data_IF_001822007410
#
_entry.id   IF_001822007410
#
_cell.length_a   1.000
_cell.length_b   1.000
_cell.length_c   1.000
_cell.angle_alpha   90.00
_cell.angle_beta   90.00
_cell.angle_gamma   90.00
#
_symmetry.space_group_name_H-M   'P 1'
#
loop_
_entity.id
_entity.type
_entity.pdbx_description
1 polymer ?
2 polymer ?
3 branched ?
4 non-polymer ?
5 water ?
#
# COMPACT_ATOMS: atom_id res chain seq x y z
N UNK A 1 -8.72 -21.13 -8.83
CA UNK A 1 -8.17 -21.39 -10.16
C UNK A 1 -7.81 -20.16 -10.97
N UNK A 2 -8.08 -18.97 -10.39
CA UNK A 2 -7.79 -17.66 -10.97
C UNK A 2 -6.40 -17.16 -10.48
N UNK A 3 -6.09 -15.88 -10.70
CA UNK A 3 -4.82 -15.30 -10.24
C UNK A 3 -5.17 -14.22 -9.24
N UNK A 4 -4.36 -14.05 -8.22
CA UNK A 4 -4.60 -13.01 -7.22
C UNK A 4 -3.70 -11.82 -7.48
N UNK A 5 -4.30 -10.66 -7.84
CA UNK A 5 -3.62 -9.41 -8.09
C UNK A 5 -3.76 -8.47 -6.90
N UNK A 6 -2.62 -8.06 -6.33
CA UNK A 6 -2.52 -7.14 -5.20
C UNK A 6 -1.62 -5.95 -5.58
N UNK A 7 -1.94 -4.78 -5.03
CA UNK A 7 -1.16 -3.54 -5.22
C UNK A 7 -1.14 -2.76 -3.91
N UNK A 8 -0.06 -1.99 -3.71
CA UNK A 8 0.10 -1.16 -2.53
C UNK A 8 -0.41 0.27 -2.79
N UNK A 9 -1.18 0.79 -1.83
CA UNK A 9 -1.68 2.18 -1.86
C UNK A 9 -1.17 2.94 -0.63
N UNK A 10 -0.38 3.99 -0.85
CA UNK A 10 0.09 4.86 0.22
C UNK A 10 -0.82 6.06 0.27
N UNK A 11 -1.21 6.44 1.49
CA UNK A 11 -1.98 7.63 1.75
C UNK A 11 -0.97 8.78 1.78
N UNK A 12 -1.51 10.01 1.87
CA UNK A 12 -0.77 11.23 2.10
C UNK A 12 -0.40 11.22 3.58
N UNK A 13 0.68 11.94 3.96
CA UNK A 13 1.17 12.09 5.33
C UNK A 13 0.05 12.70 6.18
N UNK A 14 -0.12 12.24 7.43
CA UNK A 14 -1.20 12.71 8.29
C UNK A 14 -1.10 14.13 8.89
N UNK A 15 0.08 14.55 9.33
CA UNK A 15 0.24 15.80 10.05
C UNK A 15 0.72 15.53 11.47
N UNK A 16 1.11 16.56 12.27
CA UNK A 16 1.78 16.27 13.56
C UNK A 16 0.99 16.13 14.87
N UNK A 17 -0.34 15.91 14.85
CA UNK A 17 -0.98 15.76 16.17
C UNK A 17 -1.29 14.27 16.52
N UNK A 18 -1.69 14.00 17.79
CA UNK A 18 -2.06 12.66 18.29
C UNK A 18 -3.35 12.22 17.58
N UNK A 19 -4.21 13.21 17.27
CA UNK A 19 -5.49 13.04 16.58
C UNK A 19 -5.35 13.10 15.06
N UNK A 20 -4.13 13.36 14.54
CA UNK A 20 -3.88 13.40 13.09
C UNK A 20 -3.99 11.99 12.56
N UNK A 21 -4.88 11.80 11.59
CA UNK A 21 -5.05 10.47 11.04
C UNK A 21 -4.78 10.45 9.49
N UNK A 22 -4.37 9.28 8.99
CA UNK A 22 -4.07 9.01 7.59
C UNK A 22 -4.96 7.86 7.14
N UNK A 23 -5.58 7.99 5.95
CA UNK A 23 -6.47 6.95 5.40
C UNK A 23 -5.99 6.51 4.00
N UNK A 24 -5.76 5.20 3.82
CA UNK A 24 -5.40 4.64 2.51
C UNK A 24 -6.63 3.82 2.08
N UNK A 25 -7.07 4.00 0.82
CA UNK A 25 -8.28 3.35 0.30
C UNK A 25 -8.04 2.61 -1.01
N UNK A 26 -8.86 1.56 -1.24
CA UNK A 26 -8.86 0.76 -2.47
C UNK A 26 -9.89 1.32 -3.43
N UNK A 27 -9.84 0.90 -4.73
CA UNK A 27 -10.84 1.29 -5.73
C UNK A 27 -12.16 0.60 -5.36
N UNK A 28 -13.35 1.17 -5.70
CA UNK A 28 -14.62 0.54 -5.30
C UNK A 28 -14.76 -0.99 -5.46
N UNK A 29 -14.24 -1.61 -6.55
CA UNK A 29 -14.40 -3.07 -6.73
C UNK A 29 -13.23 -3.92 -6.17
N UNK A 30 -12.25 -3.29 -5.50
CA UNK A 30 -11.13 -4.05 -4.93
C UNK A 30 -11.40 -4.39 -3.47
N UNK A 31 -10.66 -5.37 -2.94
CA UNK A 31 -10.77 -5.73 -1.54
C UNK A 31 -9.51 -5.29 -0.80
N UNK A 32 -9.69 -4.81 0.44
CA UNK A 32 -8.59 -4.40 1.32
C UNK A 32 -8.15 -5.66 2.09
N UNK A 33 -7.05 -6.29 1.66
CA UNK A 33 -6.60 -7.55 2.26
C UNK A 33 -5.67 -7.38 3.48
N UNK A 34 -5.09 -6.19 3.65
CA UNK A 34 -4.23 -5.86 4.81
C UNK A 34 -4.02 -4.37 4.94
N UNK A 35 -3.57 -3.95 6.11
CA UNK A 35 -3.36 -2.57 6.44
C UNK A 35 -2.12 -2.42 7.29
N UNK A 36 -1.16 -1.63 6.78
CA UNK A 36 0.08 -1.33 7.50
C UNK A 36 0.29 0.20 7.58
N UNK A 37 1.39 0.63 8.19
CA UNK A 37 1.68 2.05 8.38
C UNK A 37 3.16 2.35 8.48
N UNK A 38 3.55 3.60 8.22
CA UNK A 38 4.96 3.99 8.28
C UNK A 38 5.12 5.40 8.81
N UNK A 39 6.19 5.60 9.58
CA UNK A 39 6.59 6.88 10.13
C UNK A 39 8.10 6.94 10.09
N UNK A 40 8.66 8.02 9.52
CA UNK A 40 10.10 8.23 9.37
C UNK A 40 10.87 8.24 10.69
N UNK A 41 10.20 8.51 11.81
CA UNK A 41 10.81 8.59 13.14
C UNK A 41 10.40 7.44 14.08
N UNK A 42 9.33 6.77 13.71
CA UNK A 42 8.64 5.82 14.57
C UNK A 42 7.56 6.71 15.15
N UNK A 43 7.41 6.78 16.47
CA UNK A 43 6.41 7.67 17.10
C UNK A 43 5.02 7.54 16.41
N UNK A 44 4.53 6.30 16.32
CA UNK A 44 3.24 6.00 15.72
C UNK A 44 2.37 5.20 16.68
N UNK A 45 1.07 5.12 16.40
CA UNK A 45 0.13 4.34 17.20
C UNK A 45 -0.52 3.20 16.39
N UNK A 46 0.20 2.73 15.38
CA UNK A 46 -0.24 1.63 14.53
C UNK A 46 -1.33 1.96 13.53
N UNK A 47 -2.20 0.97 13.23
CA UNK A 47 -3.26 1.10 12.22
C UNK A 47 -4.46 0.14 12.40
N UNK A 48 -5.58 0.45 11.77
CA UNK A 48 -6.77 -0.38 11.86
C UNK A 48 -7.56 -0.40 10.58
N UNK A 49 -8.17 -1.55 10.29
CA UNK A 49 -9.06 -1.73 9.16
C UNK A 49 -10.46 -1.33 9.65
N UNK A 50 -10.98 -0.21 9.13
CA UNK A 50 -12.23 0.41 9.55
C UNK A 50 -13.24 0.49 8.42
N UNK A 51 -14.53 0.28 8.74
CA UNK A 51 -15.63 0.36 7.79
C UNK A 51 -16.01 1.82 7.56
N UNK A 52 -15.95 2.27 6.30
CA UNK A 52 -16.28 3.63 5.88
C UNK A 52 -17.04 3.59 4.53
N UNK A 53 -18.34 3.88 4.58
CA UNK A 53 -19.23 3.87 3.42
C UNK A 53 -19.43 2.50 2.80
N UNK A 54 -19.62 1.49 3.65
CA UNK A 54 -19.81 0.10 3.23
C UNK A 54 -18.52 -0.66 2.95
N UNK A 55 -17.45 0.06 2.58
CA UNK A 55 -16.15 -0.54 2.27
C UNK A 55 -15.17 -0.41 3.43
N UNK A 56 -14.20 -1.33 3.49
CA UNK A 56 -13.16 -1.29 4.52
C UNK A 56 -12.01 -0.40 4.07
N UNK A 57 -11.52 0.44 4.98
CA UNK A 57 -10.42 1.38 4.73
C UNK A 57 -9.30 1.15 5.73
N UNK A 58 -8.07 1.55 5.36
CA UNK A 58 -6.87 1.42 6.19
C UNK A 58 -6.56 2.79 6.84
N UNK A 59 -6.76 2.89 8.18
CA UNK A 59 -6.53 4.10 8.95
C UNK A 59 -5.27 3.98 9.84
N UNK A 60 -4.33 4.95 9.75
CA UNK A 60 -3.11 4.97 10.56
C UNK A 60 -3.19 6.04 11.64
N UNK A 61 -2.66 5.73 12.82
CA UNK A 61 -2.71 6.64 13.96
C UNK A 61 -1.34 7.18 14.33
N UNK A 62 -1.26 8.50 14.56
CA UNK A 62 -0.04 9.15 14.97
C UNK A 62 0.08 9.19 16.51
N UNK A 63 1.33 9.25 17.00
CA UNK A 63 1.56 9.34 18.44
C UNK A 63 1.87 10.77 18.80
N UNK A 64 1.65 11.14 20.08
CA UNK A 64 1.98 12.47 20.56
C UNK A 64 3.50 12.66 20.34
N UNK A 65 3.87 13.80 19.78
CA UNK A 65 5.27 14.09 19.45
C UNK A 65 5.69 13.59 18.08
N UNK A 66 4.78 12.89 17.40
CA UNK A 66 5.04 12.34 16.06
C UNK A 66 4.74 13.37 14.99
N UNK A 67 5.58 13.42 13.93
CA UNK A 67 5.44 14.35 12.79
C UNK A 67 4.33 13.97 11.80
N UNK A 68 3.79 12.77 11.97
CA UNK A 68 2.75 12.26 11.07
C UNK A 68 3.02 10.85 10.62
N UNK A 69 1.98 10.18 10.11
CA UNK A 69 2.07 8.79 9.66
C UNK A 69 1.48 8.60 8.27
N UNK A 70 1.86 7.50 7.61
CA UNK A 70 1.28 7.10 6.35
C UNK A 70 0.48 5.82 6.58
N UNK A 71 -0.74 5.76 6.04
CA UNK A 71 -1.56 4.55 6.04
C UNK A 71 -1.17 3.81 4.73
N UNK A 72 -1.02 2.47 4.82
CA UNK A 72 -0.58 1.65 3.69
C UNK A 72 -1.55 0.47 3.48
N UNK A 73 -2.40 0.63 2.48
CA UNK A 73 -3.40 -0.36 2.11
C UNK A 73 -2.83 -1.36 1.11
N UNK A 74 -3.24 -2.64 1.25
CA UNK A 74 -2.93 -3.66 0.26
C UNK A 74 -4.27 -3.95 -0.41
N UNK A 75 -4.37 -3.59 -1.70
CA UNK A 75 -5.60 -3.66 -2.49
C UNK A 75 -5.54 -4.75 -3.51
N UNK A 76 -6.55 -5.66 -3.47
CA UNK A 76 -6.51 -6.85 -4.31
C UNK A 76 -7.81 -7.13 -5.08
N UNK A 77 -7.66 -7.70 -6.29
CA UNK A 77 -8.77 -8.19 -7.11
C UNK A 77 -8.95 -9.66 -6.70
N UNK A 78 -9.90 -9.88 -5.80
CA UNK A 78 -10.26 -11.17 -5.22
C UNK A 78 -11.70 -11.49 -5.65
N UNK A 79 -11.90 -12.35 -6.69
CA UNK A 79 -13.27 -12.63 -7.16
C UNK A 79 -14.10 -13.41 -6.15
N UNK A 80 -15.42 -13.11 -6.08
CA UNK A 80 -16.40 -13.81 -5.24
C UNK A 80 -16.05 -13.80 -3.73
N UNK A 81 -15.58 -12.64 -3.24
CA UNK A 81 -15.10 -12.45 -1.86
C UNK A 81 -16.09 -11.86 -0.86
N UNK A 82 -15.93 -12.28 0.41
CA UNK A 82 -16.65 -11.76 1.56
C UNK A 82 -15.61 -11.59 2.65
N UNK A 83 -15.13 -10.36 2.82
CA UNK A 83 -14.10 -10.04 3.80
C UNK A 83 -14.64 -9.26 4.97
N UNK A 84 -14.23 -9.63 6.17
CA UNK A 84 -14.63 -8.97 7.40
C UNK A 84 -13.44 -8.77 8.36
N UNK A 85 -13.59 -7.89 9.35
CA UNK A 85 -12.53 -7.61 10.31
C UNK A 85 -12.92 -8.09 11.70
N UNK A 86 -12.00 -8.83 12.34
CA UNK A 86 -12.17 -9.36 13.70
C UNK A 86 -11.15 -8.66 14.59
N UNK A 87 -11.64 -7.96 15.62
CA UNK A 87 -10.83 -7.17 16.56
C UNK A 87 -10.85 -7.75 17.97
N UNK A 88 -9.67 -7.80 18.60
CA UNK A 88 -9.50 -8.20 19.99
C UNK A 88 -8.87 -6.98 20.69
N UNK A 89 -9.53 -6.42 21.74
CA UNK A 89 -8.97 -5.24 22.40
C UNK A 89 -7.75 -5.61 23.25
N UNK A 90 -6.96 -4.66 23.78
CA UNK A 90 -5.81 -5.07 24.59
C UNK A 90 -6.13 -5.69 25.95
N UNK A 91 -5.23 -6.55 26.41
CA UNK A 91 -5.26 -7.17 27.73
C UNK A 91 -3.86 -6.90 28.30
N UNK A 92 -3.64 -5.67 28.77
CA UNK A 92 -2.38 -5.17 29.32
C UNK A 92 -1.64 -6.14 30.25
N UNK A 93 -2.40 -6.96 31.03
CA UNK A 93 -1.89 -7.97 31.98
C UNK A 93 -1.52 -9.34 31.34
N UNK A 94 -1.59 -9.44 29.98
CA UNK A 94 -1.30 -10.66 29.22
C UNK A 94 0.10 -10.67 28.54
N UNK A 95 0.43 -11.79 27.87
CA UNK A 95 1.69 -12.00 27.14
C UNK A 95 1.57 -11.54 25.66
N UNK A 96 0.40 -11.02 25.29
CA UNK A 96 0.14 -10.54 23.93
C UNK A 96 -1.31 -10.70 23.50
N UNK A 97 -1.82 -9.72 22.74
CA UNK A 97 -3.20 -9.75 22.23
C UNK A 97 -3.33 -10.73 21.06
N UNK A 98 -4.36 -11.61 21.12
CA UNK A 98 -4.59 -12.63 20.11
C UNK A 98 -6.02 -12.58 19.53
N UNK A 99 -6.11 -12.79 18.20
CA UNK A 99 -7.36 -12.87 17.46
C UNK A 99 -7.22 -13.82 16.25
N UNK A 100 -8.29 -14.55 15.94
CA UNK A 100 -8.30 -15.44 14.80
C UNK A 100 -9.67 -15.41 14.09
N UNK A 101 -9.68 -15.80 12.80
CA UNK A 101 -10.89 -15.87 11.96
C UNK A 101 -11.89 -16.89 12.54
N UNK A 102 -13.09 -16.42 12.93
CA UNK A 102 -14.13 -17.25 13.56
C UNK A 102 -14.98 -18.09 12.60
N UNK A 103 -15.27 -17.60 11.39
CA UNK A 103 -16.13 -18.34 10.45
C UNK A 103 -15.42 -19.46 9.72
N UNK A 104 -16.12 -20.63 9.56
CA UNK A 104 -15.56 -21.77 8.84
C UNK A 104 -15.44 -21.36 7.37
N UNK A 105 -14.29 -21.62 6.79
CA UNK A 105 -13.97 -21.21 5.43
C UNK A 105 -13.25 -19.88 5.35
N UNK A 106 -13.20 -19.11 6.49
CA UNK A 106 -12.52 -17.80 6.59
C UNK A 106 -11.02 -17.99 6.51
N UNK A 107 -10.37 -17.15 5.71
CA UNK A 107 -8.93 -17.21 5.54
C UNK A 107 -8.33 -15.86 5.95
N UNK A 108 -7.28 -15.90 6.77
CA UNK A 108 -6.52 -14.73 7.23
C UNK A 108 -5.64 -14.22 6.07
N UNK A 109 -5.84 -12.94 5.70
CA UNK A 109 -5.11 -12.29 4.61
C UNK A 109 -4.17 -11.22 5.14
N UNK A 110 -4.44 -10.73 6.35
CA UNK A 110 -3.70 -9.63 6.97
C UNK A 110 -3.97 -9.38 8.44
N UNK A 111 -2.96 -8.79 9.13
CA UNK A 111 -2.99 -8.43 10.56
C UNK A 111 -2.59 -6.96 10.75
N UNK A 112 -3.46 -6.19 11.42
CA UNK A 112 -3.22 -4.78 11.77
C UNK A 112 -3.22 -4.66 13.29
N UNK A 113 -2.55 -3.62 13.81
CA UNK A 113 -2.46 -3.40 15.25
C UNK A 113 -2.35 -1.92 15.55
N UNK A 114 -3.11 -1.48 16.57
CA UNK A 114 -3.08 -0.09 17.00
C UNK A 114 -3.12 -0.03 18.51
N UNK A 115 -2.50 0.99 19.08
CA UNK A 115 -2.45 1.15 20.53
C UNK A 115 -2.91 2.55 20.92
N UNK A 116 -3.46 2.69 22.12
CA UNK A 116 -3.94 3.98 22.61
C UNK A 116 -2.88 4.76 23.36
N UNK A 117 -1.93 4.04 24.00
CA UNK A 117 -0.78 4.59 24.73
C UNK A 117 0.19 5.25 23.74
N UNK A 118 1.01 6.19 24.23
CA UNK A 118 1.98 6.99 23.48
C UNK A 118 3.02 6.13 22.72
N UNK A 119 3.47 5.01 23.34
CA UNK A 119 4.42 4.03 22.75
C UNK A 119 4.20 2.65 23.38
N UNK A 120 4.92 1.62 22.93
CA UNK A 120 4.71 0.29 23.48
C UNK A 120 5.73 -0.07 24.55
N UNK A 121 5.22 -0.70 25.60
CA UNK A 121 6.01 -1.14 26.74
C UNK A 121 6.85 -2.38 26.50
N UNK A 122 7.67 -2.71 27.51
CA UNK A 122 8.57 -3.86 27.53
C UNK A 122 7.93 -5.06 28.24
N UNK A 123 8.38 -6.27 27.87
CA UNK A 123 7.88 -7.55 28.38
C UNK A 123 8.95 -8.63 28.25
N UNK A 124 8.70 -9.82 28.84
CA UNK A 124 9.60 -10.95 28.72
C UNK A 124 9.15 -11.83 27.53
N UNK A 125 10.02 -12.06 26.50
CA UNK A 125 9.59 -12.88 25.35
C UNK A 125 9.51 -14.37 25.65
N UNK A 132 2.49 -17.94 16.75
CA UNK A 132 1.44 -17.91 15.75
C UNK A 132 0.78 -19.25 15.49
N UNK A 133 -0.55 -19.23 15.28
CA UNK A 133 -1.40 -20.39 14.98
C UNK A 133 -2.13 -20.22 13.63
N UNK A 134 -2.69 -21.29 12.98
CA UNK A 134 -3.39 -21.09 11.70
C UNK A 134 -4.54 -20.08 11.79
N UNK A 135 -4.51 -19.11 10.87
CA UNK A 135 -5.47 -18.00 10.73
C UNK A 135 -5.54 -17.11 11.98
N UNK A 136 -4.39 -16.95 12.70
CA UNK A 136 -4.28 -16.14 13.92
C UNK A 136 -3.26 -14.98 13.85
N UNK A 137 -3.68 -13.82 14.37
CA UNK A 137 -2.88 -12.60 14.51
C UNK A 137 -2.47 -12.47 15.97
N UNK A 138 -1.19 -12.16 16.21
CA UNK A 138 -0.66 -11.92 17.54
C UNK A 138 -0.01 -10.53 17.57
N UNK A 139 -0.49 -9.69 18.49
CA UNK A 139 0.01 -8.33 18.67
C UNK A 139 0.54 -8.10 20.07
N UNK A 140 1.01 -6.87 20.35
CA UNK A 140 1.55 -6.45 21.64
C UNK A 140 0.43 -6.49 22.70
N UNK A 141 0.77 -6.80 23.96
CA UNK A 141 -0.17 -6.88 25.09
C UNK A 141 -1.02 -5.61 25.32
N UNK A 142 -0.47 -4.42 24.94
CA UNK A 142 -1.06 -3.08 25.09
C UNK A 142 -1.72 -2.60 23.79
N UNK A 143 -1.73 -3.44 22.74
CA UNK A 143 -2.34 -3.05 21.46
C UNK A 143 -3.58 -3.87 21.09
N UNK A 144 -4.47 -3.28 20.27
CA UNK A 144 -5.66 -3.93 19.74
C UNK A 144 -5.17 -4.62 18.48
N UNK A 145 -5.63 -5.86 18.23
CA UNK A 145 -5.24 -6.63 17.07
C UNK A 145 -6.46 -6.78 16.12
N UNK A 146 -6.24 -6.57 14.81
CA UNK A 146 -7.30 -6.61 13.79
C UNK A 146 -6.94 -7.63 12.69
N UNK A 147 -7.77 -8.67 12.54
CA UNK A 147 -7.60 -9.75 11.58
C UNK A 147 -8.49 -9.55 10.36
N UNK A 148 -7.89 -9.51 9.16
CA UNK A 148 -8.64 -9.42 7.92
C UNK A 148 -9.01 -10.87 7.54
N UNK A 149 -10.31 -11.20 7.56
CA UNK A 149 -10.82 -12.56 7.31
C UNK A 149 -11.67 -12.64 6.06
N UNK A 150 -11.25 -13.45 5.08
CA UNK A 150 -11.93 -13.55 3.80
C UNK A 150 -12.49 -14.91 3.44
N UNK A 151 -13.68 -14.89 2.85
CA UNK A 151 -14.34 -16.04 2.25
C UNK A 151 -14.16 -15.79 0.73
N UNK A 152 -13.38 -16.62 0.04
CA UNK A 152 -13.17 -16.54 -1.41
C UNK A 152 -12.88 -17.97 -1.95
N UNK A 153 -13.52 -18.39 -3.07
CA UNK A 153 -13.35 -19.77 -3.55
C UNK A 153 -11.93 -20.16 -3.98
N UNK A 154 -11.42 -21.20 -3.32
CA UNK A 154 -10.10 -21.78 -3.57
C UNK A 154 -8.96 -21.04 -2.93
N UNK A 155 -9.28 -19.95 -2.19
CA UNK A 155 -8.28 -19.11 -1.52
C UNK A 155 -7.59 -19.84 -0.39
N UNK A 156 -6.26 -19.81 -0.44
CA UNK A 156 -5.37 -20.44 0.53
C UNK A 156 -4.28 -19.43 0.89
N UNK A 157 -4.03 -19.26 2.20
CA UNK A 157 -2.98 -18.35 2.67
C UNK A 157 -2.02 -19.03 3.60
N UNK A 158 -0.74 -18.65 3.52
CA UNK A 158 0.31 -19.15 4.38
C UNK A 158 1.19 -17.99 4.93
N UNK A 159 1.85 -18.25 6.06
CA UNK A 159 2.71 -17.27 6.74
C UNK A 159 4.19 -17.61 6.49
N UNK A 160 4.98 -16.58 6.16
CA UNK A 160 6.41 -16.72 5.95
C UNK A 160 7.11 -15.65 6.79
N UNK A 161 8.21 -16.00 7.45
CA UNK A 161 8.96 -15.09 8.31
C UNK A 161 10.45 -15.08 8.01
N UNK A 162 11.09 -13.93 8.27
CA UNK A 162 12.53 -13.73 8.17
C UNK A 162 12.95 -12.75 9.25
N UNK A 163 13.87 -13.21 10.11
CA UNK A 163 14.40 -12.43 11.21
C UNK A 163 15.91 -12.29 11.18
N UNK A 164 16.40 -11.07 11.41
CA UNK A 164 17.83 -10.75 11.45
C UNK A 164 18.16 -10.12 12.80
N UNK A 165 19.29 -10.51 13.47
CA UNK A 165 19.61 -9.92 14.78
C UNK A 165 19.91 -8.43 14.68
N UNK A 166 20.91 -8.04 13.84
CA UNK A 166 21.27 -6.64 13.59
C UNK A 166 20.20 -6.11 12.63
N UNK A 167 19.32 -5.18 13.07
CA UNK A 167 18.19 -4.76 12.21
C UNK A 167 18.56 -4.00 10.94
N UNK A 168 19.48 -3.03 11.06
CA UNK A 168 19.94 -2.12 9.99
C UNK A 168 18.77 -1.32 9.38
N UNK A 169 18.86 -0.97 8.08
CA UNK A 169 17.86 -0.20 7.34
C UNK A 169 16.52 -0.96 7.24
N UNK A 170 16.58 -2.27 6.90
CA UNK A 170 15.42 -3.11 6.71
C UNK A 170 15.66 -4.60 6.90
N UNK A 171 14.54 -5.36 6.93
CA UNK A 171 14.43 -6.82 6.99
C UNK A 171 13.37 -7.15 5.92
N UNK A 172 13.62 -8.15 5.08
CA UNK A 172 12.64 -8.50 4.06
C UNK A 172 12.36 -9.99 4.05
N UNK A 173 11.11 -10.35 3.68
CA UNK A 173 10.63 -11.70 3.48
C UNK A 173 9.78 -11.68 2.19
N UNK A 174 10.09 -12.57 1.25
CA UNK A 174 9.39 -12.59 -0.03
C UNK A 174 8.55 -13.87 -0.20
N UNK A 175 7.37 -13.78 -0.83
CA UNK A 175 6.55 -14.97 -1.10
C UNK A 175 7.20 -15.78 -2.20
N UNK A 176 6.96 -17.09 -2.23
CA UNK A 176 7.49 -17.90 -3.32
C UNK A 176 6.69 -17.64 -4.59
N UNK A 177 7.24 -18.05 -5.72
CA UNK A 177 6.62 -17.91 -7.04
C UNK A 177 5.34 -18.75 -7.07
N UNK A 178 4.23 -18.10 -7.47
CA UNK A 178 2.91 -18.72 -7.51
C UNK A 178 2.01 -18.16 -6.45
N UNK A 179 2.59 -17.52 -5.43
CA UNK A 179 1.89 -16.89 -4.31
C UNK A 179 1.91 -15.36 -4.44
N UNK A 180 0.91 -14.73 -3.86
CA UNK A 180 0.83 -13.27 -3.84
C UNK A 180 0.93 -12.78 -2.41
N UNK A 181 1.77 -11.77 -2.17
CA UNK A 181 1.89 -11.14 -0.88
C UNK A 181 0.63 -10.30 -0.63
N UNK A 182 -0.14 -10.65 0.41
CA UNK A 182 -1.37 -9.93 0.74
C UNK A 182 -1.25 -9.11 2.02
N UNK A 183 -0.37 -9.54 2.91
CA UNK A 183 -0.14 -8.90 4.21
C UNK A 183 1.31 -8.82 4.60
N UNK A 184 1.72 -7.65 5.09
CA UNK A 184 3.08 -7.37 5.52
C UNK A 184 3.17 -6.67 6.88
N UNK A 185 3.87 -7.26 7.84
CA UNK A 185 4.04 -6.70 9.17
C UNK A 185 5.32 -7.13 9.91
N UNK A 186 5.58 -6.49 11.05
CA UNK A 186 6.71 -6.77 11.94
C UNK A 186 6.19 -7.57 13.11
N UNK A 187 6.95 -8.59 13.55
CA UNK A 187 6.59 -9.42 14.70
C UNK A 187 6.64 -8.50 15.95
N UNK A 188 5.70 -8.62 16.93
CA UNK A 188 5.74 -7.69 18.08
C UNK A 188 6.91 -7.91 19.04
N UNK A 189 7.17 -6.90 19.87
CA UNK A 189 8.25 -6.92 20.85
C UNK A 189 9.57 -6.42 20.31
N UNK A 190 9.65 -6.27 18.97
CA UNK A 190 10.83 -5.78 18.27
C UNK A 190 10.91 -4.26 18.42
N UNK A 191 11.82 -3.76 19.28
CA UNK A 191 11.98 -2.32 19.50
C UNK A 191 12.59 -1.64 18.27
N UNK A 192 12.24 -0.35 18.06
CA UNK A 192 12.68 0.49 16.95
C UNK A 192 12.15 0.01 15.58
N UNK A 193 10.81 0.03 15.40
CA UNK A 193 10.19 -0.32 14.11
C UNK A 193 9.59 0.96 13.54
N UNK A 194 9.96 1.29 12.31
CA UNK A 194 9.44 2.50 11.65
C UNK A 194 8.13 2.22 10.89
N UNK A 195 8.04 1.01 10.35
CA UNK A 195 6.86 0.56 9.63
C UNK A 195 7.09 -0.67 8.78
N UNK A 196 6.05 -1.08 8.05
CA UNK A 196 6.06 -2.23 7.15
C UNK A 196 5.23 -1.94 5.89
N UNK A 197 5.63 -2.51 4.75
CA UNK A 197 4.91 -2.32 3.49
C UNK A 197 5.28 -3.38 2.45
N UNK A 198 4.32 -3.71 1.58
CA UNK A 198 4.53 -4.66 0.50
C UNK A 198 5.06 -3.97 -0.77
N UNK A 199 6.09 -4.57 -1.39
CA UNK A 199 6.69 -4.14 -2.66
C UNK A 199 6.66 -5.41 -3.49
N UNK A 200 5.69 -5.49 -4.43
CA UNK A 200 5.47 -6.67 -5.27
C UNK A 200 5.17 -7.83 -4.32
N UNK A 201 5.97 -8.90 -4.35
CA UNK A 201 5.75 -10.04 -3.45
C UNK A 201 6.75 -10.06 -2.28
N UNK A 202 7.35 -8.88 -1.98
CA UNK A 202 8.31 -8.69 -0.88
C UNK A 202 7.72 -7.85 0.23
N UNK A 203 7.83 -8.34 1.47
CA UNK A 203 7.38 -7.63 2.67
C UNK A 203 8.61 -6.90 3.24
N UNK A 204 8.53 -5.57 3.36
CA UNK A 204 9.61 -4.74 3.85
C UNK A 204 9.28 -4.19 5.24
N UNK A 205 10.17 -4.43 6.22
CA UNK A 205 10.07 -3.89 7.58
C UNK A 205 11.26 -2.96 7.80
N UNK A 206 10.98 -1.67 8.04
CA UNK A 206 11.99 -0.65 8.31
C UNK A 206 12.19 -0.50 9.82
N UNK A 207 13.45 -0.35 10.24
CA UNK A 207 13.90 -0.22 11.64
C UNK A 207 14.83 0.99 11.85
N UNK A 208 14.92 1.54 13.10
CA UNK A 208 15.70 2.75 13.45
C UNK A 208 17.23 2.46 13.71
N UNK A 209 17.74 1.28 13.32
CA UNK A 209 19.17 0.91 13.39
C UNK A 209 19.84 1.02 14.80
N UNK A 210 19.04 1.18 15.88
CA UNK A 210 19.56 1.31 17.25
C UNK A 210 20.14 -0.04 17.73
N UNK A 211 21.43 -0.03 18.12
CA UNK A 211 22.20 -1.21 18.60
C UNK A 211 21.65 -1.79 19.90
N UNK A 212 21.95 -3.10 20.14
CA UNK A 212 21.52 -3.89 21.32
C UNK A 212 21.88 -3.24 22.67
N UNK A 213 21.05 -3.53 23.70
CA UNK A 213 21.24 -3.03 25.07
C UNK A 213 21.10 -4.19 26.07
N UNK A 217 20.97 -11.46 24.82
CA UNK A 217 19.72 -10.73 24.56
C UNK A 217 19.97 -9.53 23.63
N UNK A 218 19.96 -9.78 22.31
CA UNK A 218 20.15 -8.75 21.28
C UNK A 218 18.89 -8.56 20.43
N UNK A 219 17.94 -9.50 20.56
CA UNK A 219 16.68 -9.49 19.83
C UNK A 219 16.84 -9.84 18.36
N UNK A 220 15.69 -9.91 17.64
CA UNK A 220 15.65 -10.21 16.21
C UNK A 220 14.44 -9.55 15.58
N UNK A 221 14.67 -8.54 14.72
CA UNK A 221 13.60 -7.84 14.00
C UNK A 221 13.11 -8.78 12.89
N UNK A 222 11.83 -9.17 12.97
CA UNK A 222 11.25 -10.14 12.04
C UNK A 222 10.17 -9.57 11.13
N UNK A 223 10.37 -9.72 9.80
CA UNK A 223 9.40 -9.40 8.76
C UNK A 223 8.46 -10.62 8.63
N UNK A 224 7.14 -10.38 8.72
CA UNK A 224 6.07 -11.37 8.66
C UNK A 224 5.19 -11.14 7.43
N UNK A 225 5.20 -12.11 6.51
CA UNK A 225 4.44 -12.07 5.26
C UNK A 225 3.26 -13.03 5.28
N UNK A 226 2.12 -12.58 4.75
CA UNK A 226 0.93 -13.40 4.53
C UNK A 226 0.83 -13.53 3.01
N UNK A 227 1.00 -14.77 2.53
CA UNK A 227 1.05 -15.11 1.12
C UNK A 227 -0.18 -15.90 0.74
N UNK A 228 -0.90 -15.50 -0.31
CA UNK A 228 -2.13 -16.16 -0.72
C UNK A 228 -2.13 -16.56 -2.19
N UNK A 229 -2.94 -17.58 -2.51
CA UNK A 229 -3.12 -18.11 -3.84
C UNK A 229 -4.52 -18.72 -3.95
N UNK A 230 -4.96 -18.96 -5.18
CA UNK A 230 -6.24 -19.62 -5.47
C UNK A 230 -5.99 -20.98 -6.12
N UNK A 231 -6.52 -22.07 -5.49
CA UNK A 231 -6.47 -23.48 -5.90
C UNK A 231 -5.14 -24.15 -5.48
N UNK B 1 5.02 -3.21 -30.41
CA UNK B 1 5.33 -2.37 -31.58
C UNK B 1 5.05 -0.88 -31.29
N UNK B 2 4.28 -0.59 -30.22
CA UNK B 2 3.91 0.77 -29.81
C UNK B 2 4.83 1.24 -28.69
N UNK B 3 5.47 2.41 -28.86
CA UNK B 3 6.29 2.99 -27.80
C UNK B 3 5.73 4.35 -27.39
N UNK B 4 5.47 4.48 -26.07
CA UNK B 4 4.92 5.69 -25.47
C UNK B 4 6.04 6.67 -25.17
N UNK B 5 5.88 7.94 -25.59
CA UNK B 5 6.89 8.99 -25.43
C UNK B 5 6.46 10.03 -24.41
N UNK B 6 7.22 10.17 -23.31
CA UNK B 6 6.94 11.10 -22.22
C UNK B 6 7.72 12.42 -22.32
N UNK B 7 7.02 13.55 -22.08
CA UNK B 7 7.59 14.90 -22.06
C UNK B 7 7.31 15.53 -20.71
N UNK B 8 8.29 16.30 -20.23
CA UNK B 8 8.22 16.98 -18.94
C UNK B 8 9.05 16.29 -17.88
N UNK B 9 8.93 16.79 -16.65
CA UNK B 9 9.68 16.26 -15.52
C UNK B 9 10.84 17.16 -15.12
N UNK B 10 11.64 16.66 -14.21
CA UNK B 10 12.83 17.35 -13.72
C UNK B 10 12.68 17.90 -12.32
N UNK B 11 13.37 19.00 -12.08
CA UNK B 11 13.39 19.69 -10.82
C UNK B 11 12.30 20.74 -10.81
N UNK B 12 11.58 20.83 -9.69
CA UNK B 12 10.53 21.81 -9.45
C UNK B 12 10.48 22.02 -7.92
N UNK B 13 10.14 23.22 -7.45
CA UNK B 13 10.13 23.51 -6.00
C UNK B 13 8.79 23.21 -5.39
N UNK B 14 8.78 22.88 -4.07
CA UNK B 14 7.58 22.58 -3.28
C UNK B 14 6.57 23.70 -3.44
N UNK B 15 5.33 23.34 -3.77
CA UNK B 15 4.25 24.29 -4.03
C UNK B 15 4.12 24.62 -5.50
N UNK B 16 5.13 24.23 -6.29
CA UNK B 16 5.21 24.47 -7.73
C UNK B 16 4.31 23.56 -8.54
N UNK B 17 4.33 23.74 -9.86
CA UNK B 17 3.50 22.98 -10.76
C UNK B 17 4.27 22.45 -11.96
N UNK B 18 3.82 21.31 -12.48
CA UNK B 18 4.47 20.65 -13.61
C UNK B 18 3.46 19.92 -14.48
N UNK B 19 3.70 19.86 -15.80
CA UNK B 19 2.85 19.11 -16.71
C UNK B 19 3.62 18.04 -17.46
N UNK B 20 3.20 16.81 -17.27
CA UNK B 20 3.73 15.64 -17.96
C UNK B 20 2.80 15.35 -19.11
N UNK B 21 3.39 14.94 -20.23
CA UNK B 21 2.66 14.62 -21.44
C UNK B 21 3.08 13.24 -21.91
N UNK B 22 2.19 12.53 -22.62
CA UNK B 22 2.51 11.21 -23.14
C UNK B 22 1.76 10.92 -24.42
N UNK B 23 2.47 10.46 -25.45
CA UNK B 23 1.88 10.14 -26.75
C UNK B 23 2.58 8.96 -27.41
N UNK B 24 1.85 8.07 -28.16
CA UNK B 24 2.54 6.97 -28.84
C UNK B 24 3.22 7.46 -30.13
N UNK B 25 4.30 6.77 -30.53
CA UNK B 25 5.06 7.11 -31.75
C UNK B 25 4.14 7.05 -32.98
N UNK B 26 3.23 6.05 -33.03
CA UNK B 26 2.20 5.86 -34.04
C UNK B 26 0.92 6.50 -33.48
N UNK B 27 0.51 7.66 -34.05
CA UNK B 27 -0.66 8.42 -33.60
C UNK B 27 -2.01 7.80 -33.98
N UNK B 28 -2.00 6.77 -34.86
CA UNK B 28 -3.23 6.04 -35.22
C UNK B 28 -3.61 5.05 -34.10
N UNK B 29 -2.67 4.77 -33.16
CA UNK B 29 -2.90 3.88 -32.02
C UNK B 29 -3.68 4.62 -30.95
N UNK B 30 -4.92 4.20 -30.72
CA UNK B 30 -5.77 4.77 -29.69
C UNK B 30 -6.02 3.70 -28.61
N UNK B 31 -5.53 3.97 -27.40
CA UNK B 31 -5.68 3.09 -26.25
C UNK B 31 -7.08 3.26 -25.67
N UNK B 32 -7.64 2.21 -25.08
CA UNK B 32 -8.95 2.30 -24.42
C UNK B 32 -8.72 3.09 -23.11
N UNK B 33 -7.61 2.81 -22.39
CA UNK B 33 -7.27 3.49 -21.15
C UNK B 33 -5.82 3.94 -21.12
N UNK B 34 -5.60 5.15 -20.58
CA UNK B 34 -4.29 5.75 -20.35
C UNK B 34 -4.12 5.92 -18.85
N UNK B 35 -2.89 5.76 -18.37
CA UNK B 35 -2.64 5.88 -16.94
C UNK B 35 -1.27 6.42 -16.56
N UNK B 36 -1.17 6.86 -15.31
CA UNK B 36 0.06 7.36 -14.73
C UNK B 36 0.34 6.57 -13.45
N UNK B 37 1.59 6.12 -13.34
CA UNK B 37 2.10 5.37 -12.20
C UNK B 37 3.36 6.09 -11.75
N UNK B 38 3.72 5.95 -10.48
CA UNK B 38 4.95 6.55 -9.96
C UNK B 38 5.68 5.60 -9.05
N UNK B 39 7.01 5.63 -9.12
CA UNK B 39 7.85 4.77 -8.31
C UNK B 39 8.86 5.56 -7.48
N UNK B 40 8.77 5.39 -6.16
CA UNK B 40 9.69 5.89 -5.16
C UNK B 40 10.74 4.74 -5.05
N UNK B 41 12.08 4.98 -4.97
CA UNK B 41 13.03 3.85 -4.89
C UNK B 41 12.78 3.00 -3.64
N UNK B 42 12.87 1.68 -3.82
CA UNK B 42 12.62 0.69 -2.78
C UNK B 42 11.14 0.32 -2.62
N UNK B 43 10.27 0.87 -3.49
CA UNK B 43 8.82 0.66 -3.48
C UNK B 43 8.33 0.28 -4.85
N UNK B 44 7.14 -0.35 -4.93
CA UNK B 44 6.59 -0.71 -6.24
C UNK B 44 6.08 0.51 -7.00
N UNK B 45 5.98 0.38 -8.32
CA UNK B 45 5.39 1.36 -9.23
C UNK B 45 3.92 1.39 -8.76
N UNK B 46 3.50 2.53 -8.20
CA UNK B 46 2.16 2.70 -7.65
C UNK B 46 1.27 3.60 -8.48
N UNK B 47 -0.03 3.31 -8.48
CA UNK B 47 -1.05 3.99 -9.25
C UNK B 47 -1.25 5.45 -8.85
N UNK B 48 -1.35 6.32 -9.87
CA UNK B 48 -1.60 7.74 -9.67
C UNK B 48 -2.96 8.11 -10.25
N UNK B 49 -3.14 7.93 -11.57
CA UNK B 49 -4.35 8.34 -12.25
C UNK B 49 -4.69 7.52 -13.48
N UNK B 50 -5.98 7.51 -13.83
CA UNK B 50 -6.47 6.81 -15.02
C UNK B 50 -7.55 7.64 -15.71
N UNK B 51 -7.67 7.43 -17.02
CA UNK B 51 -8.63 8.09 -17.89
C UNK B 51 -8.91 7.18 -19.07
N UNK B 52 -10.15 7.23 -19.55
CA UNK B 52 -10.57 6.53 -20.75
C UNK B 52 -11.04 7.57 -21.77
N UNK B 53 -12.35 7.81 -21.85
CA UNK B 53 -13.00 8.67 -22.84
C UNK B 53 -13.95 9.73 -22.28
N UNK B 54 -14.17 9.74 -20.94
CA UNK B 54 -15.08 10.68 -20.28
C UNK B 54 -14.50 11.20 -18.95
N UNK B 55 -15.23 12.11 -18.28
CA UNK B 55 -14.84 12.62 -16.96
C UNK B 55 -15.20 11.61 -15.85
N UNK B 56 -16.20 10.73 -16.13
CA UNK B 56 -16.69 9.66 -15.23
C UNK B 56 -15.67 8.53 -15.15
N UNK B 57 -14.83 8.41 -16.20
CA UNK B 57 -13.78 7.41 -16.33
C UNK B 57 -12.49 7.83 -15.56
N UNK B 58 -12.44 9.08 -15.07
CA UNK B 58 -11.30 9.58 -14.32
C UNK B 58 -11.31 9.03 -12.88
N UNK B 59 -10.11 8.57 -12.43
CA UNK B 59 -9.87 8.08 -11.07
C UNK B 59 -8.44 8.41 -10.60
N UNK B 60 -8.32 8.96 -9.39
CA UNK B 60 -7.06 9.34 -8.79
C UNK B 60 -6.83 8.59 -7.51
N UNK B 61 -5.55 8.44 -7.12
CA UNK B 61 -5.20 7.92 -5.81
C UNK B 61 -5.49 9.11 -4.85
N UNK B 62 -5.94 8.86 -3.60
CA UNK B 62 -6.31 9.91 -2.66
C UNK B 62 -5.22 10.97 -2.43
N UNK B 63 -3.96 10.52 -2.31
CA UNK B 63 -2.79 11.37 -2.08
C UNK B 63 -2.56 12.46 -3.15
N UNK B 64 -3.21 12.36 -4.35
CA UNK B 64 -3.02 13.34 -5.42
C UNK B 64 -4.32 14.12 -5.76
N UNK B 65 -5.47 13.68 -5.20
CA UNK B 65 -6.81 14.27 -5.40
C UNK B 65 -6.84 15.73 -4.98
N UNK B 66 -7.32 16.58 -5.88
CA UNK B 66 -7.41 18.02 -5.68
C UNK B 66 -6.19 18.78 -6.14
N UNK B 67 -5.06 18.07 -6.36
CA UNK B 67 -3.80 18.68 -6.80
C UNK B 67 -3.41 18.32 -8.24
N UNK B 68 -3.66 17.07 -8.65
CA UNK B 68 -3.31 16.55 -9.97
C UNK B 68 -4.55 16.42 -10.84
N UNK B 69 -4.42 16.68 -12.15
CA UNK B 69 -5.51 16.54 -13.12
C UNK B 69 -5.00 15.79 -14.33
N UNK B 70 -5.71 14.71 -14.69
CA UNK B 70 -5.46 13.86 -15.85
C UNK B 70 -6.45 14.30 -16.95
N UNK B 71 -5.96 14.48 -18.16
CA UNK B 71 -6.74 14.91 -19.30
C UNK B 71 -6.23 14.21 -20.55
N UNK B 72 -7.09 14.11 -21.58
CA UNK B 72 -6.75 13.45 -22.82
C UNK B 72 -7.17 14.30 -24.01
N UNK B 73 -6.29 14.37 -25.03
CA UNK B 73 -6.49 15.11 -26.27
C UNK B 73 -6.42 14.09 -27.40
N UNK B 74 -7.59 13.76 -27.97
CA UNK B 74 -7.73 12.79 -29.05
C UNK B 74 -7.04 13.24 -30.35
N UNK B 75 -7.24 14.51 -30.72
CA UNK B 75 -6.68 15.15 -31.93
C UNK B 75 -5.14 15.14 -31.96
N UNK B 76 -4.49 15.31 -30.80
CA UNK B 76 -3.04 15.30 -30.64
C UNK B 76 -2.55 13.89 -30.24
N UNK B 77 -3.50 13.01 -29.83
CA UNK B 77 -3.30 11.66 -29.30
C UNK B 77 -2.30 11.67 -28.15
N UNK B 78 -2.60 12.50 -27.13
CA UNK B 78 -1.77 12.73 -25.94
C UNK B 78 -2.62 12.74 -24.67
N UNK B 79 -2.07 12.18 -23.59
CA UNK B 79 -2.61 12.17 -22.24
C UNK B 79 -1.69 13.11 -21.41
N UNK B 80 -2.30 13.87 -20.50
CA UNK B 80 -1.58 14.85 -19.68
C UNK B 80 -1.79 14.59 -18.21
N UNK B 81 -0.78 14.93 -17.41
CA UNK B 81 -0.83 14.88 -15.97
C UNK B 81 -0.37 16.23 -15.44
N UNK B 82 -1.34 17.13 -15.21
CA UNK B 82 -1.11 18.45 -14.65
C UNK B 82 -0.96 18.24 -13.14
N UNK B 83 0.22 18.57 -12.62
CA UNK B 83 0.56 18.39 -11.22
C UNK B 83 0.72 19.75 -10.57
N UNK B 84 -0.24 20.14 -9.73
CA UNK B 84 -0.22 21.42 -9.03
C UNK B 84 0.03 21.22 -7.55
N UNK B 85 0.51 22.29 -6.88
CA UNK B 85 0.87 22.35 -5.45
C UNK B 85 1.71 21.14 -5.06
N UNK B 86 2.77 20.88 -5.85
CA UNK B 86 3.69 19.75 -5.66
C UNK B 86 4.29 19.73 -4.27
N UNK B 87 4.32 18.55 -3.66
CA UNK B 87 4.85 18.37 -2.32
C UNK B 87 6.10 17.50 -2.39
N UNK B 88 7.06 17.58 -1.42
CA UNK B 88 8.25 16.70 -1.49
C UNK B 88 7.92 15.21 -1.73
N UNK B 89 6.76 14.73 -1.20
CA UNK B 89 6.29 13.35 -1.36
C UNK B 89 5.89 12.98 -2.80
N UNK B 90 5.79 13.95 -3.73
CA UNK B 90 5.51 13.71 -5.15
C UNK B 90 6.76 13.29 -5.92
N UNK B 91 7.95 13.37 -5.28
CA UNK B 91 9.23 12.96 -5.87
C UNK B 91 9.19 11.46 -6.11
N UNK B 92 9.42 11.08 -7.38
CA UNK B 92 9.37 9.71 -7.91
C UNK B 92 9.64 9.72 -9.42
N UNK B 93 9.78 8.52 -10.00
CA UNK B 93 9.88 8.35 -11.46
C UNK B 93 8.46 8.08 -11.89
N UNK B 94 7.93 8.91 -12.79
CA UNK B 94 6.56 8.83 -13.30
C UNK B 94 6.51 8.11 -14.62
N UNK B 95 5.62 7.12 -14.73
CA UNK B 95 5.47 6.30 -15.91
C UNK B 95 4.07 6.44 -16.49
N UNK B 96 4.04 6.53 -17.81
CA UNK B 96 2.86 6.56 -18.64
C UNK B 96 2.50 5.09 -18.94
N UNK B 97 1.21 4.77 -18.96
CA UNK B 97 0.75 3.41 -19.23
C UNK B 97 -0.43 3.44 -20.16
N UNK B 98 -0.49 2.48 -21.09
CA UNK B 98 -1.56 2.35 -22.06
C UNK B 98 -2.14 0.96 -22.04
N UNK B 99 -3.48 0.87 -22.04
CA UNK B 99 -4.21 -0.39 -22.12
C UNK B 99 -4.96 -0.33 -23.45
N UNK B 100 -4.58 -1.19 -24.42
CA UNK B 100 -5.16 -1.23 -25.76
C UNK B 100 -6.67 -1.56 -25.83
N UNK B 101 -7.11 -2.60 -25.07
CA UNK B 101 -8.48 -3.09 -25.16
C UNK B 101 -9.37 -2.76 -23.95
N UNK B 102 -10.68 -2.97 -24.15
CA UNK B 102 -11.77 -2.77 -23.20
C UNK B 102 -11.54 -3.54 -21.91
N UNK B 103 -11.99 -2.95 -20.80
CA UNK B 103 -11.95 -3.54 -19.46
C UNK B 103 -13.37 -3.46 -18.89
N UNK B 104 -13.81 -4.56 -18.26
CA UNK B 104 -15.10 -4.67 -17.58
C UNK B 104 -15.13 -3.84 -16.30
N UNK B 105 -13.95 -3.54 -15.74
CA UNK B 105 -13.80 -2.69 -14.54
C UNK B 105 -14.01 -1.23 -14.91
N UNK B 106 -14.59 -0.44 -13.98
CA UNK B 106 -14.79 1.00 -14.18
C UNK B 106 -13.44 1.73 -14.31
N UNK B 107 -12.45 1.36 -13.48
CA UNK B 107 -11.10 1.97 -13.47
C UNK B 107 -10.02 0.91 -13.55
N UNK B 108 -8.96 1.15 -14.34
CA UNK B 108 -7.81 0.25 -14.48
C UNK B 108 -6.70 0.81 -13.61
N UNK B 109 -6.46 0.15 -12.46
CA UNK B 109 -5.55 0.61 -11.41
C UNK B 109 -4.29 -0.27 -11.21
N UNK B 110 -4.25 -1.45 -11.80
CA UNK B 110 -3.15 -2.40 -11.66
C UNK B 110 -2.22 -2.29 -12.84
N UNK B 111 -0.91 -2.51 -12.61
CA UNK B 111 0.13 -2.52 -13.64
C UNK B 111 -0.18 -3.58 -14.69
N UNK B 112 -0.58 -4.79 -14.20
CA UNK B 112 -0.97 -5.96 -14.99
C UNK B 112 -2.11 -5.66 -15.98
N UNK B 113 -2.92 -4.62 -15.69
CA UNK B 113 -4.04 -4.20 -16.54
C UNK B 113 -3.60 -3.39 -17.75
N UNK B 114 -2.34 -2.94 -17.76
CA UNK B 114 -1.79 -2.13 -18.84
C UNK B 114 -0.82 -2.92 -19.69
N UNK B 115 -0.72 -2.56 -20.98
CA UNK B 115 0.09 -3.26 -21.96
C UNK B 115 1.39 -2.58 -22.32
N UNK B 116 1.36 -1.26 -22.55
CA UNK B 116 2.52 -0.50 -22.98
C UNK B 116 2.91 0.54 -21.97
N UNK B 117 4.21 0.79 -21.86
CA UNK B 117 4.73 1.69 -20.83
C UNK B 117 5.72 2.70 -21.37
N UNK B 118 5.79 3.84 -20.69
CA UNK B 118 6.77 4.86 -21.00
C UNK B 118 8.12 4.46 -20.41
N UNK B 119 9.19 5.19 -20.80
CA UNK B 119 10.53 4.94 -20.31
C UNK B 119 10.69 5.33 -18.82
N UNK B 120 9.92 6.33 -18.39
CA UNK B 120 9.92 6.86 -17.04
C UNK B 120 10.61 8.20 -16.97
N UNK B 121 9.94 9.18 -16.37
CA UNK B 121 10.47 10.52 -16.24
C UNK B 121 10.59 10.89 -14.76
N UNK B 122 11.81 11.29 -14.35
CA UNK B 122 12.14 11.67 -12.99
C UNK B 122 11.54 13.03 -12.65
N UNK B 123 10.84 13.11 -11.51
CA UNK B 123 10.28 14.33 -10.95
C UNK B 123 10.88 14.50 -9.54
N UNK B 124 11.62 15.61 -9.32
CA UNK B 124 12.28 15.94 -8.06
C UNK B 124 11.66 17.22 -7.51
N UNK B 125 11.07 17.15 -6.31
CA UNK B 125 10.42 18.31 -5.69
C UNK B 125 11.29 18.88 -4.55
N UNK B 126 11.99 20.01 -4.82
CA UNK B 126 12.92 20.75 -3.92
C UNK B 126 12.33 21.17 -2.58
N UNK B 127 13.10 20.95 -1.49
CA UNK B 127 12.82 21.23 -0.08
C UNK B 127 11.36 21.18 0.33
#
# INVERSE_FOLDING_TARGET
>A
GWQLFCRTVWSAHSGPTRMATAVARCAPDEELLSCSSFSRSGKRRGERMEAQGGKLVCRAHNAFGGEGVYAIARCCLLPQANCSVHTAPPAEASMGTRVHCHQQGHVLTGCSSHWEVEDLGTHKPPVLRPRGQPNQCVGHREASIHASCCHAPGLECKVKEHGIPAPQEQVTVACEEGWTLTGCSALPGTSHVLGAYAVDNTCVVRSRDVSTTGSTSEGAVTAVAICCRSR
>B
QVKLEESGGGLVQAGGSLRLSCSPSDRTFSAYAMGWFRQVPGREREFVATIRDSDASIYYTDSVKGRFTISRDNAKNTVYLQMNSLIPDDTAVYYCAARQYYSGRVYSTFREEYDYWGQGTQVTVSS
#
